data_IF_068105946540
#
_entry.id   IF_068105946540
#
_cell.length_a   1.000
_cell.length_b   1.000
_cell.length_c   1.000
_cell.angle_alpha   90.00
_cell.angle_beta   90.00
_cell.angle_gamma   90.00
#
_symmetry.space_group_name_H-M   'P 1'
#
loop_
_entity.id
_entity.type
_entity.pdbx_description
1 polymer ?
#
# COMPACT_ATOMS: atom_id res chain seq x y z
N UNK A 1 -4.10 -20.60 -20.33
CA UNK A 1 -4.32 -21.07 -18.91
C UNK A 1 -5.33 -22.02 -18.81
N UNK A 2 -5.25 -23.20 -18.58
CA UNK A 2 -6.39 -24.32 -18.04
C UNK A 2 -7.00 -23.84 -17.06
N UNK A 3 -8.64 -24.00 -16.73
CA UNK A 3 -9.58 -23.86 -16.09
C UNK A 3 -8.68 -24.09 -14.16
N UNK A 4 -8.06 -25.21 -14.69
CA UNK A 4 -7.72 -25.53 -12.95
C UNK A 4 -6.97 -25.05 -12.21
N UNK A 5 -5.66 -24.71 -13.34
CA UNK A 5 -4.42 -24.33 -12.34
C UNK A 5 -5.25 -22.43 -12.54
N UNK A 6 -6.01 -21.83 -13.24
CA UNK A 6 -6.72 -20.65 -13.16
C UNK A 6 -7.40 -20.67 -11.73
N UNK A 7 -8.57 -21.69 -11.37
CA UNK A 7 -9.14 -22.13 -9.90
C UNK A 7 -7.93 -21.91 -8.75
N UNK A 8 -6.89 -22.46 -9.11
CA UNK A 8 -5.80 -22.72 -7.84
C UNK A 8 -4.66 -21.47 -7.64
N UNK A 9 -4.53 -20.64 -8.70
CA UNK A 9 -4.08 -19.48 -8.64
C UNK A 9 -5.00 -18.18 -8.29
N UNK A 10 -5.97 -18.56 -8.69
CA UNK A 10 -7.20 -17.73 -7.98
C UNK A 10 -6.92 -17.97 -6.27
N UNK A 11 -6.65 -19.32 -5.63
CA UNK A 11 -6.94 -19.27 -4.32
C UNK A 11 -5.66 -18.56 -3.83
N UNK A 12 -4.61 -19.13 -4.73
CA UNK A 12 -3.62 -18.77 -4.29
C UNK A 12 -3.24 -17.09 -3.95
N UNK A 13 -4.01 -16.07 -5.02
CA UNK A 13 -4.11 -14.96 -4.18
C UNK A 13 -4.79 -14.56 -2.96
N UNK A 14 -5.49 -15.32 -2.68
CA UNK A 14 -6.14 -15.03 -1.52
C UNK A 14 -5.80 -16.17 -0.24
N UNK A 15 -4.12 -16.67 -0.54
CA UNK A 15 -3.31 -17.02 0.61
C UNK A 15 -4.09 -18.51 0.88
N UNK A 16 -5.01 -19.20 0.12
CA UNK A 16 -4.98 -20.67 -0.16
C UNK A 16 -4.67 -20.86 -0.73
N UNK A 17 -3.17 -21.66 -0.82
CA UNK A 17 -2.71 -22.29 -2.07
C UNK A 17 -2.67 -24.00 -1.90
N UNK A 18 -3.35 -24.82 -2.36
CA UNK A 18 -2.86 -26.21 -3.02
C UNK A 18 -1.52 -26.19 -3.65
N UNK A 19 -0.55 -26.36 -3.49
CA UNK A 19 0.67 -26.42 -3.89
C UNK A 19 0.97 -28.00 -4.71
N UNK A 20 0.14 -28.89 -4.39
CA UNK A 20 0.48 -29.80 -4.82
C UNK A 20 -0.12 -29.96 -6.53
N UNK A 21 -1.31 -29.41 -6.24
CA UNK A 21 -2.30 -29.40 -7.28
C UNK A 21 -1.32 -28.17 -8.29
N UNK A 22 -0.92 -27.06 -7.73
CA UNK A 22 -0.15 -25.68 -8.35
C UNK A 22 0.97 -26.39 -9.43
N UNK A 23 1.64 -27.86 -8.64
CA UNK A 23 2.69 -27.71 -9.42
C UNK A 23 2.48 -29.16 -10.31
N UNK A 24 1.81 -29.45 -9.92
CA UNK A 24 1.12 -30.76 -11.16
C UNK A 24 0.38 -30.10 -12.20
N UNK A 25 -0.15 -29.17 -12.27
CA UNK A 25 -0.59 -28.13 -13.08
C UNK A 25 0.35 -27.14 -13.78
N UNK A 26 1.74 -26.94 -13.26
CA UNK A 26 2.63 -26.16 -14.13
C UNK A 26 3.33 -27.01 -15.25
N UNK A 27 3.08 -27.95 -15.52
CA UNK A 27 3.33 -28.85 -16.93
C UNK A 27 2.85 -28.43 -17.68
N UNK A 28 2.10 -28.27 -17.62
CA UNK A 28 0.77 -28.07 -18.51
C UNK A 28 0.33 -26.94 -18.93
N UNK A 29 1.14 -25.59 -18.67
CA UNK A 29 0.65 -24.52 -18.87
C UNK A 29 2.11 -23.54 -19.68
N UNK A 30 1.70 -22.67 -20.71
CA UNK A 30 2.19 -21.67 -20.88
C UNK A 30 3.43 -21.14 -20.04
N UNK A 31 5.19 -20.81 -20.64
CA UNK A 31 6.33 -20.53 -20.15
C UNK A 31 5.98 -19.46 -18.73
N UNK A 32 5.19 -18.07 -19.64
CA UNK A 32 4.35 -17.32 -18.83
C UNK A 32 3.29 -17.70 -17.60
N UNK A 33 2.18 -18.76 -17.44
CA UNK A 33 1.91 -18.98 -16.53
C UNK A 33 2.59 -19.63 -15.69
N UNK A 34 3.87 -20.89 -15.90
CA UNK A 34 4.58 -21.32 -15.29
C UNK A 34 5.41 -20.52 -14.34
N UNK A 35 6.03 -19.01 -14.88
CA UNK A 35 6.63 -18.20 -14.07
C UNK A 35 5.70 -18.28 -12.99
N UNK A 36 4.47 -18.01 -12.52
CA UNK A 36 3.38 -17.36 -11.64
C UNK A 36 3.30 -18.42 -11.30
N UNK A 37 2.97 -19.64 -11.45
CA UNK A 37 3.31 -21.04 -10.50
C UNK A 37 4.09 -21.02 -9.84
N UNK A 38 5.75 -20.48 -10.30
CA UNK A 38 6.69 -20.92 -9.72
C UNK A 38 6.79 -19.71 -8.50
N UNK A 39 6.14 -18.02 -8.86
CA UNK A 39 6.21 -17.06 -7.69
C UNK A 39 5.34 -17.90 -6.51
N UNK A 40 4.36 -18.77 -6.94
CA UNK A 40 3.11 -18.91 -5.83
C UNK A 40 3.78 -19.96 -5.11
N UNK A 41 4.78 -20.91 -5.78
CA UNK A 41 5.40 -22.22 -5.23
C UNK A 41 6.41 -21.94 -4.52
N UNK A 42 7.26 -20.71 -4.75
CA UNK A 42 8.62 -20.32 -4.26
C UNK A 42 8.40 -19.47 -3.09
N UNK A 43 7.30 -18.74 -2.68
CA UNK A 43 6.77 -18.73 -0.84
C UNK A 43 7.35 -19.50 -0.09
N UNK A 44 8.86 -19.65 -0.08
CA UNK A 44 9.81 -18.84 1.34
C UNK A 44 9.35 -17.74 1.25
N UNK A 45 7.76 -17.57 2.35
CA UNK A 45 8.05 -16.54 3.00
C UNK A 45 9.32 -16.15 3.94
N UNK A 46 9.67 -15.01 2.75
CA UNK A 46 10.95 -14.40 3.23
C UNK A 46 11.03 -13.93 4.81
N UNK A 47 12.07 -14.58 5.45
CA UNK A 47 12.43 -15.05 7.26
C UNK A 47 12.55 -12.92 7.41
N UNK A 48 11.89 -12.03 6.29
CA UNK A 48 12.04 -10.58 6.83
C UNK A 48 10.51 -10.62 7.53
N UNK A 49 10.84 -10.59 8.63
CA UNK A 49 9.99 -10.14 10.12
C UNK A 49 9.46 -8.24 9.72
N UNK A 50 8.69 -8.40 8.46
CA UNK A 50 7.91 -7.38 8.94
C UNK A 50 7.25 -6.82 9.70
N UNK A 51 6.91 -7.59 10.78
CA UNK A 51 6.22 -7.82 12.10
C UNK A 51 6.98 -7.01 13.08
N UNK A 52 6.64 -5.34 13.27
CA UNK A 52 6.00 -4.96 14.36
C UNK A 52 5.65 -3.74 14.32
N UNK A 53 4.38 -3.20 14.06
CA UNK A 53 3.86 -2.06 14.70
C UNK A 53 4.74 -1.51 16.02
N UNK A 54 6.28 -1.62 15.84
CA UNK A 54 6.72 -0.33 17.03
C UNK A 54 6.64 1.11 16.42
N UNK A 55 5.72 1.73 16.64
CA UNK A 55 6.00 3.10 16.50
C UNK A 55 6.88 3.55 18.07
N UNK A 56 6.96 2.60 18.87
CA UNK A 56 7.37 2.83 20.35
C UNK A 56 8.88 2.70 20.33
N UNK A 57 9.57 1.46 19.86
CA UNK A 57 10.70 1.46 20.08
C UNK A 57 11.63 3.07 19.28
N UNK A 58 11.30 3.61 20.56
CA UNK A 58 12.18 5.40 20.72
C UNK A 58 13.75 5.40 20.07
N UNK A 59 14.36 4.19 19.10
CA UNK A 59 15.73 4.33 18.66
C UNK A 59 15.63 4.25 17.35
N UNK A 60 14.30 4.49 16.82
CA UNK A 60 14.74 4.40 15.45
C UNK A 60 14.65 5.17 15.15
N UNK A 61 15.34 5.97 13.83
CA UNK A 61 15.23 7.21 13.09
C UNK A 61 14.17 7.19 12.22
N UNK A 62 13.23 8.51 12.63
CA UNK A 62 11.43 8.24 12.32
C UNK A 62 11.82 8.49 10.85
N UNK A 63 12.56 9.56 10.06
CA UNK A 63 12.66 9.17 8.61
C UNK A 63 12.69 8.20 8.08
N UNK A 64 13.88 7.31 8.79
CA UNK A 64 14.35 6.07 7.36
C UNK A 64 13.08 5.03 7.59
N UNK A 65 12.35 5.42 9.05
CA UNK A 65 10.93 4.39 8.89
C UNK A 65 9.92 4.77 8.29
N UNK A 66 10.11 6.18 8.03
CA UNK A 66 9.02 7.05 7.10
C UNK A 66 9.17 6.27 5.47
N UNK A 67 10.14 6.22 5.09
CA UNK A 67 10.70 5.84 3.88
C UNK A 67 10.73 4.25 3.56
N UNK A 68 11.22 3.72 4.70
CA UNK A 68 10.77 2.26 4.49
C UNK A 68 9.28 1.70 4.07
N UNK A 69 8.51 2.66 5.05
CA UNK A 69 6.61 2.44 4.83
C UNK A 69 6.41 2.92 3.90
N UNK A 70 6.73 4.43 3.25
CA UNK A 70 6.03 4.52 2.20
C UNK A 70 6.23 3.77 0.86
N UNK A 71 8.09 3.42 0.80
CA UNK A 71 8.14 2.45 -0.49
C UNK A 71 7.26 1.03 -0.08
N UNK A 72 7.38 0.45 1.01
CA UNK A 72 6.85 -0.71 0.97
C UNK A 72 5.59 -0.65 0.88
N UNK A 73 4.91 0.26 1.23
CA UNK A 73 3.28 0.38 0.85
C UNK A 73 2.97 0.66 -0.90
N UNK A 74 3.59 1.50 -1.45
CA UNK A 74 3.63 1.51 -2.65
C UNK A 74 4.09 0.44 -3.46
N UNK A 75 5.18 -0.05 -3.02
CA UNK A 75 6.03 -1.35 -3.70
C UNK A 75 4.26 -2.96 -3.75
N UNK A 76 3.82 -2.63 -2.38
CA UNK A 76 2.99 -3.39 -2.10
C UNK A 76 0.90 -3.10 -3.07
N UNK A 77 1.02 -2.11 -2.96
CA UNK A 77 -0.27 -1.71 -4.21
C UNK A 77 0.23 -1.80 -5.14
N UNK A 78 1.17 -1.48 -6.01
CA UNK A 78 1.64 -1.54 -7.31
C UNK A 78 1.68 -3.09 -7.96
N UNK A 79 2.20 -4.00 -6.74
CA UNK A 79 2.37 -5.10 -6.96
C UNK A 79 0.50 -6.16 -6.75
N UNK A 80 -0.11 -5.64 -6.14
CA UNK A 80 -1.38 -6.04 -6.53
C UNK A 80 -2.17 -5.29 -7.78
N UNK A 81 -2.06 -4.08 -8.10
CA UNK A 81 -2.20 -3.39 -9.16
C UNK A 81 -2.01 -4.35 -10.19
N UNK A 82 -0.63 -4.87 -10.19
CA UNK A 82 -0.04 -5.64 -11.38
C UNK A 82 -0.37 -6.98 -11.89
N UNK A 83 -1.05 -8.08 -10.30
CA UNK A 83 -1.52 -8.86 -10.09
C UNK A 83 -2.95 -9.17 -10.60
N UNK A 84 -3.37 -7.88 -9.99
CA UNK A 84 -5.41 -7.39 -10.68
C UNK A 84 -5.06 -7.43 -12.45
N UNK A 85 -4.39 -6.65 -12.60
CA UNK A 85 -4.26 -6.93 -13.98
C UNK A 85 -4.29 -8.43 -14.83
N UNK A 86 -2.80 -8.86 -14.81
CA UNK A 86 -2.39 -10.31 -14.80
C UNK A 86 -4.01 -11.28 -14.61
N UNK A 87 -4.84 -11.09 -13.24
CA UNK A 87 -6.03 -11.98 -13.55
C UNK A 87 -6.87 -11.40 -14.22
N UNK A 88 -7.45 -10.45 -14.51
CA UNK A 88 -7.87 -9.52 -15.83
C UNK A 88 -7.77 -10.07 -16.87
N UNK A 89 -6.55 -9.68 -17.42
CA UNK A 89 -6.61 -10.02 -18.65
C UNK A 89 -6.81 -11.20 -18.82
N UNK A 90 -6.20 -12.17 -18.26
CA UNK A 90 -6.78 -13.65 -18.74
C UNK A 90 -8.15 -14.39 -18.41
N UNK A 91 -9.00 -13.72 -17.13
CA UNK A 91 -10.53 -13.58 -16.05
C UNK A 91 -11.47 -13.01 -17.57
N UNK A 92 -11.39 -12.02 -17.57
CA UNK A 92 -12.51 -10.93 -18.07
C UNK A 92 -11.72 -10.15 -19.69
N UNK A 93 -11.13 -10.95 -20.74
CA UNK A 93 -10.78 -10.08 -21.94
C UNK A 93 -11.64 -9.28 -22.09
N UNK A 94 -11.48 -7.82 -22.11
CA UNK A 94 -12.63 -6.84 -22.58
C UNK A 94 -12.61 -5.64 -21.38
N UNK A 95 -12.54 -6.40 -19.65
CA UNK A 95 -12.60 -5.16 -18.61
C UNK A 95 -11.73 -4.14 -18.69
N UNK A 96 -11.11 -3.73 -19.65
CA UNK A 96 -10.31 -2.10 -20.06
C UNK A 96 -10.14 -1.72 -18.80
N UNK A 97 -11.86 -0.95 -18.61
CA UNK A 97 -11.83 0.66 -18.31
C UNK A 97 -12.03 0.09 -16.61
N UNK A 98 -11.82 -1.44 -16.21
CA UNK A 98 -11.02 -1.65 -15.01
C UNK A 98 -9.62 -1.64 -14.62
N UNK A 99 -8.79 -1.95 -15.54
CA UNK A 99 -7.57 -1.72 -15.61
C UNK A 99 -6.73 -0.34 -15.21
N UNK A 100 -7.66 0.68 -16.16
CA UNK A 100 -7.65 1.90 -16.06
C UNK A 100 -7.94 2.75 -14.04
N UNK A 101 -9.06 1.94 -13.85
CA UNK A 101 -9.56 2.23 -12.41
C UNK A 101 -8.11 2.00 -11.72
N UNK A 102 -7.76 0.72 -12.00
CA UNK A 102 -6.72 0.27 -10.69
C UNK A 102 -5.32 1.17 -10.83
N UNK A 103 -4.76 1.51 -12.26
CA UNK A 103 -3.35 2.25 -12.67
C UNK A 103 -4.10 3.12 -12.47
N UNK A 104 -5.11 4.35 -12.47
CA UNK A 104 -5.48 5.21 -11.40
C UNK A 104 -5.73 5.90 -10.19
N UNK A 105 -5.84 4.44 -9.68
CA UNK A 105 -5.64 4.36 -7.42
C UNK A 105 -4.00 4.47 -7.41
N UNK A 106 -3.60 3.62 -8.34
CA UNK A 106 -2.10 3.69 -7.91
C UNK A 106 -1.69 4.95 -7.73
N UNK A 107 -1.83 5.70 -9.30
CA UNK A 107 -1.64 7.16 -9.06
C UNK A 107 -2.14 8.09 -8.66
N UNK A 108 -3.27 7.95 -8.10
CA UNK A 108 -3.53 8.95 -6.85
C UNK A 108 -3.60 8.73 -6.06
N UNK A 109 -2.84 7.63 -5.28
CA UNK A 109 -2.06 7.06 -3.89
C UNK A 109 -0.31 7.67 -4.09
N UNK A 110 0.14 7.48 -4.84
CA UNK A 110 1.15 8.06 -5.13
C UNK A 110 1.05 9.31 -5.14
N UNK A 111 0.58 10.18 -5.77
CA UNK A 111 -0.11 11.54 -6.35
C UNK A 111 -0.04 11.96 -4.49
N UNK A 112 -0.84 11.76 -3.30
CA UNK A 112 -1.22 12.05 -2.71
C UNK A 112 -0.08 11.58 -1.83
N UNK A 113 0.86 10.78 -1.78
CA UNK A 113 1.79 9.96 -0.55
C UNK A 113 3.01 11.47 -1.01
N UNK A 114 3.08 11.78 -2.37
CA UNK A 114 4.50 12.57 -3.07
C UNK A 114 3.83 14.25 -2.04
N UNK A 115 2.76 14.21 -2.41
CA UNK A 115 2.18 15.68 -1.67
C UNK A 115 2.28 15.88 -0.47
N UNK A 116 1.63 15.01 0.28
CA UNK A 116 1.86 15.33 1.69
C UNK A 116 2.74 14.99 2.27
N UNK A 117 3.56 14.03 2.32
CA UNK A 117 4.20 13.53 3.01
C UNK A 117 5.32 14.25 2.85
N UNK A 118 6.18 14.05 1.46
CA UNK A 118 7.68 14.78 0.94
C UNK A 118 6.82 16.26 0.19
N UNK A 119 5.76 17.02 0.10
CA UNK A 119 5.90 18.05 0.04
C UNK A 119 5.66 18.32 -1.43
N UNK A 120 6.09 17.44 -2.47
CA UNK A 120 6.09 17.66 -3.68
C UNK A 120 5.06 18.86 -4.46
N UNK A 121 5.61 19.19 -5.48
CA UNK A 121 4.41 20.40 -6.60
C UNK A 121 4.86 19.40 -7.68
N UNK A 122 3.60 19.57 -8.58
CA UNK A 122 3.51 18.36 -9.85
C UNK A 122 4.03 19.59 -10.61
N UNK A 123 4.81 19.12 -11.54
CA UNK A 123 5.17 20.18 -12.99
C UNK A 123 4.78 18.83 -14.06
N UNK A 124 4.67 19.26 -15.37
CA UNK A 124 4.31 18.42 -16.42
C UNK A 124 5.17 17.42 -16.35
N UNK A 125 7.07 17.68 -16.22
CA UNK A 125 7.26 16.44 -16.59
C UNK A 125 7.65 15.40 -15.56
N UNK A 126 7.37 16.08 -14.02
CA UNK A 126 7.86 15.15 -12.46
C UNK A 126 6.15 13.88 -12.71
N UNK A 127 5.21 14.79 -13.42
CA UNK A 127 3.75 13.95 -13.99
C UNK A 127 3.37 12.94 -14.88
N UNK A 128 4.73 13.50 -15.48
CA UNK A 128 5.34 12.03 -16.97
C UNK A 128 5.91 10.93 -16.32
N UNK A 129 7.23 11.81 -15.73
CA UNK A 129 7.56 10.75 -15.11
C UNK A 129 7.13 9.83 -13.59
N UNK A 130 6.02 9.72 -13.18
CA UNK A 130 5.18 9.54 -12.52
C UNK A 130 4.16 8.43 -13.10
N UNK A 131 3.82 8.67 -14.55
CA UNK A 131 3.64 7.89 -15.42
C UNK A 131 4.38 6.31 -15.82
N UNK A 132 5.67 6.97 -16.53
CA UNK A 132 6.39 5.97 -16.34
C UNK A 132 6.95 5.05 -15.08
N UNK A 133 6.77 5.81 -14.25
CA UNK A 133 6.99 4.57 -13.14
C UNK A 133 6.12 3.96 -12.63
N UNK A 134 4.75 4.32 -12.86
CA UNK A 134 3.73 3.31 -12.76
C UNK A 134 3.94 2.26 -13.46
N UNK A 135 4.09 2.51 -15.28
CA UNK A 135 4.43 0.93 -15.77
C UNK A 135 5.39 0.19 -15.81
N UNK A 136 6.63 0.96 -15.51
CA UNK A 136 7.80 0.21 -14.58
C UNK A 136 7.35 -0.86 -13.31
N UNK A 137 6.61 -0.28 -12.54
CA UNK A 137 6.18 -0.56 -11.19
C UNK A 137 5.54 -1.84 -11.81
N UNK A 138 4.30 -1.67 -12.71
CA UNK A 138 3.30 -2.84 -13.37
C UNK A 138 4.22 -4.17 -14.19
N UNK A 139 5.38 -3.87 -14.78
CA UNK A 139 6.51 -4.63 -15.37
C UNK A 139 7.25 -5.31 -14.39
N UNK A 140 7.25 -5.56 -13.17
CA UNK A 140 8.07 -6.01 -12.13
C UNK A 140 9.17 -5.19 -11.62
N UNK A 141 9.75 -3.62 -12.16
CA UNK A 141 10.76 -3.28 -11.49
C UNK A 141 10.48 -2.28 -10.52
N UNK A 142 11.00 -2.70 -9.60
CA UNK A 142 10.72 -2.28 -8.22
C UNK A 142 11.58 -1.35 -8.41
N UNK A 143 12.86 -0.57 -8.32
CA UNK A 143 14.04 0.21 -8.82
C UNK A 143 13.33 1.20 -9.13
N UNK A 144 12.27 1.46 -9.68
CA UNK A 144 11.27 2.82 -10.81
C UNK A 144 11.31 3.48 -9.62
N UNK A 145 10.29 3.24 -8.50
CA UNK A 145 10.00 3.95 -7.61
C UNK A 145 11.15 4.46 -6.70
N UNK A 146 12.43 4.01 -6.51
CA UNK A 146 13.83 4.81 -5.65
C UNK A 146 13.99 6.13 -6.91
N UNK A 147 14.03 5.86 -8.44
CA UNK A 147 14.67 6.21 -9.32
C UNK A 147 13.59 7.60 -9.48
N UNK A 148 12.37 7.83 -9.27
CA UNK A 148 11.66 8.54 -9.31
C UNK A 148 11.69 9.55 -8.06
N UNK A 149 11.89 8.89 -6.87
CA UNK A 149 12.21 9.72 -5.85
C UNK A 149 13.53 10.43 -5.88
N UNK A 150 14.34 10.18 -6.09
CA UNK A 150 15.24 10.62 -6.82
C UNK A 150 14.94 11.60 -8.06
N UNK A 151 14.29 11.75 -9.21
CA UNK A 151 13.76 12.74 -9.88
C UNK A 151 13.14 13.79 -9.26
N UNK A 152 12.31 13.37 -8.19
CA UNK A 152 11.55 14.50 -7.18
C UNK A 152 12.36 14.97 -6.13
N UNK A 153 13.97 14.54 -6.15
CA UNK A 153 15.10 15.75 -5.44
C UNK A 153 14.84 15.06 -3.33
N UNK A 154 13.86 13.92 -3.61
CA UNK A 154 13.89 13.45 -2.07
C UNK A 154 14.81 12.62 -1.29
N UNK A 155 15.71 13.21 -0.79
CA UNK A 155 16.66 12.33 -0.14
C UNK A 155 16.70 10.96 0.75
N UNK A 156 16.88 10.04 0.26
CA UNK A 156 16.89 9.38 0.98
C UNK A 156 17.98 8.70 1.82
N UNK A 157 17.23 8.25 3.57
CA UNK A 157 18.45 8.13 4.07
C UNK A 157 19.07 6.90 4.26
N UNK A 158 18.56 6.29 3.76
CA UNK A 158 18.91 4.50 3.48
C UNK A 158 19.23 4.42 1.73
N UNK A 159 20.55 4.34 1.07
CA UNK A 159 21.15 3.52 0.23
C UNK A 159 21.43 2.69 -0.26
N UNK A 160 20.57 1.81 0.67
CA UNK A 160 20.65 0.43 0.49
C UNK A 160 19.35 -0.16 -0.03
N UNK A 161 18.93 -1.28 -0.44
CA UNK A 161 17.51 -1.58 -0.85
C UNK A 161 17.18 -2.06 0.38
N UNK A 162 15.75 -1.67 0.54
CA UNK A 162 14.37 -2.22 1.59
C UNK A 162 14.32 -3.59 1.35
N UNK A 163 13.86 -4.18 2.18
CA UNK A 163 13.46 -5.67 2.09
C UNK A 163 12.13 -6.09 1.42
N UNK A 164 11.33 -4.89 0.57
CA UNK A 164 10.16 -5.26 -0.01
C UNK A 164 10.52 -4.64 -1.62
N UNK A 165 11.82 -4.09 -2.07
CA UNK A 165 12.56 -4.10 -3.01
C UNK A 165 13.15 -4.96 -3.59
N UNK A 166 13.55 -5.45 -2.26
CA UNK A 166 14.45 -7.44 -2.86
C UNK A 166 13.30 -8.65 -3.35
N UNK A 167 12.00 -8.38 -2.56
CA UNK A 167 11.23 -9.17 -3.00
C UNK A 167 9.87 -9.08 -3.03
N UNK A 168 10.09 -7.81 -4.64
CA UNK A 168 8.67 -7.47 -4.98
C UNK A 168 8.08 -8.24 -5.49
N UNK A 169 8.32 -9.11 -6.27
CA UNK A 169 7.29 -10.06 -7.20
C UNK A 169 6.91 -10.88 -6.23
N UNK A 170 7.30 -11.18 -4.74
CA UNK A 170 6.53 -12.33 -4.11
C UNK A 170 5.53 -11.21 -2.69
N UNK A 171 5.37 -9.96 -3.05
CA UNK A 171 4.85 -8.91 -1.91
C UNK A 171 3.19 -9.42 -1.79
N UNK A 172 2.53 -9.85 -2.71
CA UNK A 172 1.25 -10.03 -2.83
C UNK A 172 0.93 -10.83 -2.03
N UNK A 173 1.68 -12.16 -1.86
CA UNK A 173 1.63 -13.75 -1.08
C UNK A 173 2.07 -13.59 0.50
N UNK A 174 2.57 -12.65 0.84
CA UNK A 174 2.44 -11.75 2.12
C UNK A 174 1.65 -11.87 3.04
N UNK A 175 1.07 -12.40 4.06
CA UNK A 175 0.50 -12.43 4.95
C UNK A 175 0.24 -11.09 5.32
N UNK A 176 -0.85 -10.82 6.18
CA UNK A 176 -1.73 -10.08 6.79
C UNK A 176 -0.82 -9.18 7.75
N UNK A 177 -0.62 -10.31 8.59
CA UNK A 177 0.46 -9.72 10.05
C UNK A 177 1.85 -8.92 9.52
N UNK A 178 2.33 -9.31 8.22
CA UNK A 178 4.01 -9.01 8.11
C UNK A 178 3.25 -7.46 7.55
N UNK A 179 1.83 -7.18 6.37
CA UNK A 179 1.85 -5.41 5.43
C UNK A 179 0.69 -4.93 6.34
N UNK A 180 -0.43 -5.52 7.32
CA UNK A 180 -1.13 -4.79 8.07
C UNK A 180 -0.43 -3.34 8.84
N UNK A 181 0.75 -4.24 9.32
CA UNK A 181 1.87 -2.79 10.30
C UNK A 181 2.16 -1.62 9.27
N UNK A 182 2.31 -1.74 7.95
CA UNK A 182 2.47 -0.73 6.75
C UNK A 182 1.18 0.20 6.68
N UNK A 183 -0.14 -0.88 6.32
CA UNK A 183 -0.68 0.39 6.17
C UNK A 183 -1.27 1.21 7.50
N UNK A 184 -1.91 0.50 8.85
CA UNK A 184 -1.85 1.77 9.43
C UNK A 184 -0.68 2.54 9.85
N UNK A 185 0.66 2.32 9.72
CA UNK A 185 1.79 3.16 9.60
C UNK A 185 1.96 4.21 8.65
N UNK A 186 1.75 4.11 7.40
CA UNK A 186 1.17 5.12 6.63
C UNK A 186 -0.41 5.82 6.41
N UNK A 187 -1.45 5.45 6.83
CA UNK A 187 -2.65 6.23 7.31
C UNK A 187 -2.38 7.34 8.16
N UNK A 188 -2.17 6.81 9.57
CA UNK A 188 -1.27 8.00 10.38
C UNK A 188 -0.19 8.76 10.40
N UNK A 189 1.03 8.22 9.30
CA UNK A 189 1.99 9.49 8.70
C UNK A 189 1.05 10.78 7.80
N UNK A 190 0.06 10.01 7.01
CA UNK A 190 -1.03 10.26 6.07
C UNK A 190 -1.72 11.15 6.94
N UNK A 191 -2.58 11.44 8.40
CA UNK A 191 -3.31 11.54 8.98
C UNK A 191 -2.30 13.09 9.14
N UNK A 192 -0.96 13.12 10.03
CA UNK A 192 -0.60 14.08 10.48
C UNK A 192 0.01 14.50 9.33
N UNK A 193 0.02 14.30 8.02
CA UNK A 193 0.91 15.12 6.48
C UNK A 193 -0.68 16.10 6.38
N UNK A 194 -1.95 15.28 6.38
CA UNK A 194 -2.87 16.37 5.85
C UNK A 194 -3.08 17.36 6.80
N UNK A 195 -2.93 17.18 8.42
CA UNK A 195 -3.06 18.52 9.40
C UNK A 195 -1.86 19.41 9.18
N UNK A 196 -0.65 18.72 8.84
CA UNK A 196 0.19 19.80 8.88
C UNK A 196 0.05 20.72 7.46
N UNK A 197 0.02 20.06 6.37
CA UNK A 197 0.11 20.59 4.87
C UNK A 197 -1.16 22.10 5.10
N UNK A 198 -1.33 23.16 5.86
CA UNK A 198 -1.74 24.26 5.45
C UNK A 198 -1.32 25.29 4.45
N UNK A 199 -2.33 25.77 3.05
CA UNK A 199 -1.80 26.39 2.61
C UNK A 199 -3.04 25.96 1.10
N UNK A 200 -3.52 27.39 0.34
CA UNK A 200 -4.38 27.31 -0.65
C UNK A 200 -3.42 26.89 -1.92
N UNK A 201 -2.59 25.64 -1.93
CA UNK A 201 -2.01 25.50 -2.97
C UNK A 201 -3.10 24.04 -4.08
N UNK A 202 -3.01 24.25 -4.92
CA UNK A 202 -4.08 23.32 -5.52
C UNK A 202 -3.67 22.41 -5.40
N UNK A 203 -2.22 21.58 -5.56
CA UNK A 203 -1.99 20.27 -5.80
C UNK A 203 -2.13 19.72 -4.20
N UNK A 204 -1.62 20.36 -3.09
CA UNK A 204 -2.19 20.50 -1.52
C UNK A 204 -3.41 20.10 -1.37
N UNK A 205 -4.54 21.05 -2.35
CA UNK A 205 -6.11 20.72 -2.39
C UNK A 205 -6.44 19.00 -2.24
N UNK A 206 -5.92 19.50 -3.91
CA UNK A 206 -6.41 18.05 -5.24
C UNK A 206 -5.77 17.17 -3.78
N UNK A 207 -4.46 16.76 -3.78
CA UNK A 207 -4.14 15.35 -2.83
C UNK A 207 -4.75 15.56 -1.84
N UNK A 208 -5.65 16.43 -1.08
CA UNK A 208 -6.41 16.22 0.23
C UNK A 208 -7.64 15.87 0.15
N UNK A 209 -8.27 16.07 -1.47
CA UNK A 209 -9.47 16.04 -1.84
C UNK A 209 -9.55 13.96 -2.24
N UNK A 210 -8.09 14.02 -3.19
CA UNK A 210 -8.08 12.37 -3.61
C UNK A 210 -7.96 11.60 -2.20
N UNK A 211 -7.08 11.83 -1.12
CA UNK A 211 -6.80 11.45 -0.25
C UNK A 211 -8.45 10.86 0.20
N UNK A 212 -9.04 11.67 0.86
CA UNK A 212 -10.14 12.24 1.38
C UNK A 212 -11.13 10.81 0.59
N UNK A 213 -11.54 11.05 -0.48
CA UNK A 213 -12.40 10.35 -1.39
C UNK A 213 -11.37 8.91 -1.61
N UNK A 214 -10.19 8.02 -1.32
CA UNK A 214 -9.44 6.97 -1.30
C UNK A 214 -9.85 6.18 0.19
N UNK A 215 -9.71 7.05 1.14
CA UNK A 215 -10.11 6.12 2.26
C UNK A 215 -11.58 5.77 2.82
N UNK A 216 -12.21 7.34 2.11
CA UNK A 216 -14.14 6.85 2.47
C UNK A 216 -14.51 6.11 1.73
N UNK A 217 -13.44 5.37 -0.18
CA UNK A 217 -14.45 4.68 -0.98
C UNK A 217 -13.48 3.62 -1.65
N UNK A 218 -12.33 3.77 -1.34
CA UNK A 218 -10.96 3.11 -1.98
C UNK A 218 -10.43 2.10 -1.51
N UNK A 219 -9.56 2.38 -0.76
CA UNK A 219 -9.25 1.96 0.36
C UNK A 219 -9.08 0.41 0.56
N UNK A 220 -10.72 -0.34 0.84
CA UNK A 220 -10.90 -1.62 0.87
C UNK A 220 -10.16 -2.48 -0.20
N UNK A 221 -9.96 -1.70 -1.39
CA UNK A 221 -9.60 -2.55 -2.72
C UNK A 221 -7.97 -2.34 -2.48
N UNK A 222 -7.46 -2.00 -1.74
CA UNK A 222 -6.02 -1.97 -1.24
C UNK A 222 -5.69 -3.58 -0.20
N UNK A 223 -6.64 -3.69 0.24
CA UNK A 223 -6.51 -4.67 1.37
C UNK A 223 -6.83 -6.29 0.77
N UNK A 224 -6.01 -6.72 0.92
CA UNK A 224 -5.76 -8.36 0.65
C UNK A 224 -6.68 -9.37 1.26
N UNK A 225 -6.93 -9.11 2.55
CA UNK A 225 -7.70 -9.75 3.62
C UNK A 225 -9.14 -9.73 3.48
N UNK A 226 -9.96 -10.74 2.99
CA UNK A 226 -11.68 -10.04 2.58
C UNK A 226 -12.71 -9.69 3.99
N UNK A 227 -11.71 -10.53 5.26
CA UNK A 227 -12.28 -10.16 6.34
C UNK A 227 -12.21 -8.95 6.86
N UNK A 228 -11.05 -8.34 6.47
CA UNK A 228 -10.23 -6.87 6.37
C UNK A 228 -10.87 -5.74 5.13
N UNK A 229 -11.20 -6.41 4.54
CA UNK A 229 -11.68 -5.25 3.34
C UNK A 229 -13.47 -5.32 3.90
N UNK A 230 -14.05 -6.07 4.40
CA UNK A 230 -15.56 -6.20 4.51
C UNK A 230 -15.42 -5.35 5.77
N UNK A 231 -14.70 -5.48 6.70
CA UNK A 231 -14.35 -4.87 8.22
C UNK A 231 -14.11 -3.05 7.70
N UNK A 232 -13.47 -2.94 6.72
CA UNK A 232 -13.28 -1.28 6.68
C UNK A 232 -14.68 -0.77 5.46
N UNK A 233 -15.07 -1.53 5.16
CA UNK A 233 -15.99 -1.06 4.21
C UNK A 233 -17.33 -0.81 5.02
N UNK A 234 -17.67 -1.42 6.42
CA UNK A 234 -17.94 -0.31 7.75
C UNK A 234 -17.84 0.61 8.35
N UNK A 235 -15.73 -0.18 8.48
CA UNK A 235 -15.63 1.41 9.09
C UNK A 235 -15.69 2.98 8.66
N UNK A 236 -15.75 3.05 7.00
CA UNK A 236 -15.58 3.98 6.34
C UNK A 236 -17.10 4.45 6.05
N UNK A 237 -18.07 3.65 6.27
CA UNK A 237 -19.60 3.97 6.15
C UNK A 237 -20.13 4.61 7.79
N UNK A 238 -19.31 3.73 8.86
CA UNK A 238 -19.70 4.55 10.35
C UNK A 238 -18.79 5.80 10.34
N UNK A 239 -17.80 5.89 9.72
CA UNK A 239 -16.59 7.32 9.80
C UNK A 239 -17.02 8.35 8.56
N UNK A 240 -17.80 8.09 7.72
CA UNK A 240 -18.21 8.51 6.41
C UNK A 240 -18.47 9.98 6.77
N UNK A 241 -19.01 10.70 7.56
CA UNK A 241 -19.17 11.80 7.61
C UNK A 241 -18.24 12.46 8.45
N UNK A 242 -17.11 12.03 9.14
CA UNK A 242 -15.78 12.46 10.20
C UNK A 242 -15.12 12.46 8.81
N UNK A 243 -14.39 11.46 7.90
CA UNK A 243 -14.19 11.83 6.53
C UNK A 243 -14.37 12.84 5.60
N UNK A 244 -16.01 13.23 5.57
CA UNK A 244 -16.09 14.07 4.56
C UNK A 244 -15.87 15.54 4.98
N UNK A 245 -16.32 15.72 6.74
CA UNK A 245 -16.42 17.39 7.36
C UNK A 245 -15.19 17.60 8.07
N UNK A 246 -14.67 16.48 8.77
CA UNK A 246 -13.83 16.91 10.00
C UNK A 246 -12.40 17.11 9.31
N UNK A 247 -11.49 17.69 9.89
CA UNK A 247 -10.08 18.46 9.54
C UNK A 247 -9.43 17.38 10.29
N UNK A 248 -9.62 16.82 11.50
CA UNK A 248 -8.87 16.33 12.19
C UNK A 248 -8.50 14.65 12.20
N UNK A 249 -7.47 14.24 10.95
CA UNK A 249 -7.95 12.87 10.70
C UNK A 249 -6.86 11.94 11.56
N UNK A 250 -5.78 12.59 12.17
CA UNK A 250 -5.07 11.86 13.38
C UNK A 250 -5.84 11.84 14.18
N UNK A 251 -7.37 12.22 14.92
CA UNK A 251 -8.15 11.93 15.89
C UNK A 251 -9.27 10.30 14.83
N UNK A 252 -9.13 10.80 14.01
CA UNK A 252 -10.19 10.05 13.11
C UNK A 252 -9.52 8.51 13.58
N UNK A 253 -8.07 8.46 12.89
CA UNK A 253 -7.54 7.36 12.44
C UNK A 253 -7.27 6.40 14.43
N UNK A 254 -7.00 7.67 14.96
CA UNK A 254 -6.67 7.10 16.28
C UNK A 254 -7.75 6.04 17.15
N UNK A 255 -9.58 6.71 16.41
CA UNK A 255 -10.62 6.52 16.82
C UNK A 255 -10.88 5.14 16.39
N UNK A 256 -10.44 4.99 14.85
CA UNK A 256 -10.33 3.65 13.57
C UNK A 256 -9.83 2.76 14.32
N UNK A 257 -8.28 2.84 14.78
CA UNK A 257 -7.74 1.80 15.34
C UNK A 257 -8.43 1.21 16.83
N UNK A 258 -8.12 2.07 18.07
CA UNK A 258 -9.15 1.50 18.72
C UNK A 258 -10.43 0.64 18.59
N UNK A 259 -11.52 1.06 17.59
CA UNK A 259 -12.21 0.02 17.15
C UNK A 259 -11.57 -1.07 16.41
N UNK A 260 -10.80 -0.86 15.56
CA UNK A 260 -10.40 -2.35 15.26
C UNK A 260 -9.51 -3.07 16.41
N UNK A 261 -8.66 -2.57 17.36
CA UNK A 261 -7.89 -3.51 18.52
C UNK A 261 -9.29 -3.79 19.65
N UNK A 262 -10.28 -3.44 19.81
CA UNK A 262 -11.23 -3.67 20.64
C UNK A 262 -12.11 -4.97 19.82
N UNK A 263 -12.49 -4.82 18.48
CA UNK A 263 -12.85 -6.10 18.08
C UNK A 263 -11.54 -7.48 17.98
N UNK A 264 -10.68 -7.01 17.96
CA UNK A 264 -9.37 -8.11 18.08
C UNK A 264 -8.87 -8.41 19.56
N UNK A 265 -9.94 -8.35 20.45
CA UNK A 265 -9.52 -8.21 21.54
C UNK A 265 -8.18 -8.17 22.22
N UNK A 266 -7.64 -6.69 21.50
CA UNK A 266 -6.57 -6.19 21.76
C UNK A 266 -7.06 -5.02 22.93
N UNK A 267 -5.39 -4.85 23.27
CA UNK A 267 -5.61 -3.32 24.46
C UNK A 267 -5.86 -2.53 23.54
N UNK A 268 -6.34 -1.37 24.48
CA UNK A 268 -6.65 -0.22 23.15
C UNK A 268 -5.03 0.61 23.66
N UNK A 269 -5.26 1.60 22.22
CA UNK A 269 -3.91 2.54 22.37
C UNK A 269 -4.39 3.67 23.25
N UNK A 270 -3.88 4.06 23.78
CA UNK A 270 -3.88 5.34 24.83
C UNK A 270 -3.61 6.68 24.38
N UNK A 271 -4.32 7.61 24.86
CA UNK A 271 -4.14 8.80 24.40
C UNK A 271 -2.60 9.50 24.33
N UNK A 272 -2.01 9.45 25.52
CA UNK A 272 -0.94 9.39 25.90
C UNK A 272 0.32 9.09 25.79
N UNK A 273 0.08 7.64 24.97
CA UNK A 273 0.90 6.98 23.69
C UNK A 273 0.52 7.47 22.48
N UNK A 274 -0.41 7.87 21.93
CA UNK A 274 -0.66 8.41 20.79
C UNK A 274 -0.04 9.88 20.52
N UNK A 275 -0.64 10.66 21.43
CA UNK A 275 0.20 11.97 21.28
C UNK A 275 1.98 11.97 21.12
N UNK A 276 2.58 10.88 21.87
CA UNK A 276 4.11 10.93 21.57
C UNK A 276 4.59 9.70 20.40
N UNK A 277 3.59 9.26 19.91
CA UNK A 277 3.44 8.45 18.38
C UNK A 277 3.63 9.89 17.19
N UNK A 278 2.03 10.71 17.59
CA UNK A 278 2.09 11.52 16.69
C UNK A 278 3.20 12.44 16.28
N UNK A 279 3.98 12.58 17.68
CA UNK A 279 5.36 13.72 17.93
C UNK A 279 6.46 13.31 17.02
N UNK A 280 6.39 11.81 17.20
CA UNK A 280 7.66 11.10 16.99
C UNK A 280 7.23 10.98 15.01
N UNK A 281 5.88 10.77 14.11
CA UNK A 281 5.67 11.12 13.54
C UNK A 281 5.88 12.41 12.50
N UNK A 282 5.61 13.39 12.99
CA UNK A 282 5.63 15.14 12.72
C UNK A 282 7.44 15.83 12.90
N UNK A 283 7.87 14.44 13.41
CA UNK A 283 9.58 15.14 13.24
C UNK A 283 9.94 14.53 12.01
N UNK A 284 9.37 13.43 11.16
CA UNK A 284 9.95 13.19 9.96
C UNK A 284 9.11 13.62 8.74
N UNK A 285 8.36 14.68 8.92
CA UNK A 285 7.35 15.25 7.89
C UNK A 285 7.60 16.45 7.31
N UNK A 286 8.73 17.07 8.60
CA UNK A 286 9.65 18.99 8.56
C UNK A 286 10.12 18.35 7.20
N UNK A 287 10.03 19.71 6.73
CA UNK A 287 10.78 20.13 5.02
C UNK A 287 11.86 19.36 4.76
#
# INVERSE_FOLDING_TARGET
>A
MQNQTFHLLKRAFINDVDKEALQKSKLKESPFIQQEIDLVLKQSLPNIQFDTLHFSSRNVDSRKLLEETVITYILFISNIVKHEKFSRTFLRPGAWDGDRCWIQLLKFVMYCIFTLIYNIRWTSINFFDLDKTIDHLLQGRAEALRDFMKSLNIPLKNNSLYPAEKSYESLMFHPVNVFGPYHWRLLHWMAEAFEMRNGNHADIDQAKSIWREFVSKSLHRTLRCNICMYHYQNIAQTFKEKFLNDNNYSKIWFDIHNLVRSVQLKSNYSESEFETDRAFMKSALVP
#
